data_IF_387726099896
#
_entry.id   IF_387726099896
#
_cell.length_a   1.000
_cell.length_b   1.000
_cell.length_c   1.000
_cell.angle_alpha   90.00
_cell.angle_beta   90.00
_cell.angle_gamma   90.00
#
_symmetry.space_group_name_H-M   'P 1'
#
loop_
_entity.id
_entity.type
_entity.pdbx_description
1 polymer ?
#
# COMPACT_ATOMS: atom_id res chain seq x y z
N UNK A 1 -33.06 -5.39 17.49
CA UNK A 1 -33.55 -4.95 18.73
C UNK A 1 -33.95 -3.46 19.07
N UNK A 2 -35.13 -2.64 18.20
CA UNK A 2 -35.54 -1.48 18.04
C UNK A 2 -35.96 -1.14 19.53
N UNK A 3 -34.98 -0.07 20.15
CA UNK A 3 -35.38 0.63 21.60
C UNK A 3 -36.09 2.05 21.08
N UNK A 4 -37.56 1.29 21.25
CA UNK A 4 -38.81 3.01 21.26
C UNK A 4 -38.31 3.60 22.90
N UNK A 5 -37.99 4.40 22.44
CA UNK A 5 -38.46 5.61 23.68
C UNK A 5 -39.62 6.05 23.47
N UNK A 6 -40.56 6.11 24.32
CA UNK A 6 -41.70 6.82 24.41
C UNK A 6 -40.99 8.15 25.37
N UNK A 7 -41.27 9.26 24.88
CA UNK A 7 -41.70 10.52 25.82
C UNK A 7 -42.89 11.16 25.52
N UNK A 8 -43.48 10.76 26.90
CA UNK A 8 -44.59 11.41 27.19
C UNK A 8 -44.82 13.27 27.67
N UNK A 9 -44.93 14.11 26.78
CA UNK A 9 -45.06 15.00 26.94
C UNK A 9 -46.51 15.66 27.26
N UNK A 10 -46.49 16.55 28.72
CA UNK A 10 -47.23 16.88 29.65
C UNK A 10 -46.99 18.64 29.26
N UNK A 11 -48.25 18.90 28.52
CA UNK A 11 -48.60 20.13 28.51
C UNK A 11 -49.27 20.93 29.35
N UNK A 12 -48.39 21.86 30.17
CA UNK A 12 -49.29 23.00 30.81
C UNK A 12 -49.31 24.11 29.93
N UNK A 13 -50.71 24.46 29.53
CA UNK A 13 -50.76 26.37 29.39
C UNK A 13 -50.38 27.10 29.92
N UNK A 14 -49.24 27.87 30.00
CA UNK A 14 -49.19 29.21 30.82
C UNK A 14 -48.74 30.36 29.51
N UNK A 15 -49.14 31.13 29.78
CA UNK A 15 -49.47 32.25 28.71
C UNK A 15 -47.95 33.62 29.03
N UNK A 16 -47.42 34.27 28.04
CA UNK A 16 -47.24 35.08 27.95
C UNK A 16 -45.42 35.60 28.78
N UNK A 17 -44.21 34.72 28.51
CA UNK A 17 -43.32 35.62 28.75
C UNK A 17 -42.33 34.75 27.36
N UNK A 18 -41.48 35.34 27.19
CA UNK A 18 -40.28 34.65 26.17
C UNK A 18 -39.76 33.42 26.78
N UNK A 19 -39.02 32.33 25.61
CA UNK A 19 -38.53 31.13 26.33
C UNK A 19 -37.80 31.36 27.13
N UNK A 20 -37.97 30.20 28.85
CA UNK A 20 -36.94 30.82 29.65
C UNK A 20 -35.91 30.33 29.32
N UNK A 21 -34.71 30.96 30.19
CA UNK A 21 -33.30 30.46 29.92
C UNK A 21 -33.10 28.54 29.68
N UNK A 22 -33.99 27.89 30.31
CA UNK A 22 -33.73 26.67 30.66
C UNK A 22 -34.64 26.07 29.13
N UNK A 23 -35.74 26.55 28.64
CA UNK A 23 -36.19 26.33 27.16
C UNK A 23 -35.06 26.37 26.23
N UNK A 24 -34.12 28.01 26.44
CA UNK A 24 -33.32 28.29 25.28
C UNK A 24 -32.31 26.88 25.32
N UNK A 25 -31.59 26.61 26.09
CA UNK A 25 -30.35 25.98 26.41
C UNK A 25 -30.90 24.47 26.39
N UNK A 26 -32.28 24.13 26.19
CA UNK A 26 -33.27 22.65 26.09
C UNK A 26 -32.87 22.66 24.18
N UNK A 27 -33.05 23.99 23.85
CA UNK A 27 -33.00 23.90 22.10
C UNK A 27 -32.03 23.67 21.81
N UNK A 28 -30.46 24.22 22.41
CA UNK A 28 -29.28 24.32 21.96
C UNK A 28 -28.87 22.74 21.65
N UNK A 29 -29.10 22.71 22.86
CA UNK A 29 -28.56 20.81 23.31
C UNK A 29 -29.41 20.00 22.02
N UNK A 30 -30.37 20.28 21.69
CA UNK A 30 -31.01 19.48 20.76
C UNK A 30 -30.46 19.87 19.53
N UNK A 31 -30.58 20.99 19.38
CA UNK A 31 -29.75 21.07 18.04
C UNK A 31 -28.42 20.58 17.87
N UNK A 32 -27.08 20.83 18.64
CA UNK A 32 -26.27 20.28 18.60
C UNK A 32 -26.21 18.95 18.45
N UNK A 33 -27.12 18.13 19.71
CA UNK A 33 -27.29 16.33 19.37
C UNK A 33 -27.71 16.09 17.74
N UNK A 34 -28.52 16.84 17.19
CA UNK A 34 -28.48 16.58 15.84
C UNK A 34 -27.99 17.20 15.12
N UNK A 35 -26.99 18.25 15.19
CA UNK A 35 -26.01 18.00 14.01
C UNK A 35 -24.56 17.69 14.23
N UNK A 36 -24.59 16.53 15.57
CA UNK A 36 -23.69 15.63 15.79
C UNK A 36 -23.92 14.29 15.28
N UNK A 37 -25.67 14.00 15.49
CA UNK A 37 -25.95 12.86 14.21
C UNK A 37 -25.68 13.07 13.37
N UNK A 38 -26.24 14.37 12.51
CA UNK A 38 -25.92 14.54 11.05
C UNK A 38 -23.95 14.08 10.65
N UNK A 39 -23.35 14.81 11.41
CA UNK A 39 -21.93 14.67 11.13
C UNK A 39 -21.74 13.18 11.35
N UNK A 40 -21.93 12.66 12.46
CA UNK A 40 -21.82 10.96 12.45
C UNK A 40 -22.43 9.97 10.75
N UNK A 41 -23.55 10.52 10.64
CA UNK A 41 -23.75 9.68 9.55
C UNK A 41 -23.22 9.79 8.26
N UNK A 42 -22.90 11.58 8.02
CA UNK A 42 -21.99 11.88 7.01
C UNK A 42 -19.88 11.37 7.20
N UNK A 43 -19.89 10.89 8.03
CA UNK A 43 -18.82 10.58 8.72
C UNK A 43 -18.78 8.78 8.26
N UNK A 44 -19.95 8.09 9.03
CA UNK A 44 -20.23 6.92 8.21
C UNK A 44 -20.13 6.78 6.98
N UNK A 45 -21.39 7.52 5.96
CA UNK A 45 -21.05 7.19 4.74
C UNK A 45 -20.20 7.42 4.02
N UNK A 46 -19.13 8.75 4.44
CA UNK A 46 -17.65 9.02 3.47
C UNK A 46 -16.60 7.74 3.95
N UNK A 47 -17.07 6.63 5.13
CA UNK A 47 -16.70 5.82 5.38
C UNK A 47 -16.60 4.55 4.15
N UNK A 48 -18.01 4.58 4.34
CA UNK A 48 -18.26 3.27 3.09
C UNK A 48 -17.79 3.81 1.59
N UNK A 49 -18.62 5.00 1.31
CA UNK A 49 -18.10 5.59 -0.19
C UNK A 49 -16.73 5.36 -0.20
N UNK A 50 -15.36 5.46 0.35
CA UNK A 50 -14.30 5.12 0.87
C UNK A 50 -13.91 3.21 0.46
N UNK A 51 -14.44 3.15 1.12
CA UNK A 51 -14.02 1.75 1.14
C UNK A 51 -14.48 1.45 0.03
N UNK A 52 -15.87 1.30 -0.82
CA UNK A 52 -16.51 1.02 -2.07
C UNK A 52 -15.39 1.49 -2.81
N UNK A 53 -15.35 2.77 -3.15
CA UNK A 53 -13.93 3.00 -3.58
C UNK A 53 -12.49 2.04 -3.76
N UNK A 54 -11.85 2.06 -2.44
CA UNK A 54 -10.99 1.62 -2.31
C UNK A 54 -11.64 -0.28 -2.76
N UNK A 55 -12.41 -0.88 -3.08
CA UNK A 55 -12.89 -1.99 -3.58
C UNK A 55 -12.82 -2.15 -4.78
N UNK A 56 -13.42 -0.84 -5.64
CA UNK A 56 -13.46 -0.56 -6.78
C UNK A 56 -12.14 -0.54 -7.63
N UNK A 57 -11.00 0.17 -6.89
CA UNK A 57 -10.32 0.27 -7.36
C UNK A 57 -9.23 -1.18 -7.26
N UNK A 58 -9.28 -2.01 -6.16
CA UNK A 58 -8.70 -2.78 -6.12
C UNK A 58 -8.90 -3.96 -7.03
N UNK A 59 -10.56 -4.31 -7.45
CA UNK A 59 -11.23 -5.23 -8.89
C UNK A 59 -10.73 -4.46 -10.22
N UNK A 60 -10.57 -3.12 -9.90
CA UNK A 60 -9.75 -2.58 -11.53
C UNK A 60 -8.48 -2.85 -11.86
N UNK A 61 -8.12 -3.32 -10.82
CA UNK A 61 -6.19 -3.34 -10.76
C UNK A 61 -5.73 -4.80 -11.04
N UNK A 62 -7.18 -5.56 -10.18
CA UNK A 62 -7.10 -6.99 -10.30
C UNK A 62 -7.21 -7.53 -11.74
N UNK A 63 -8.48 -7.13 -12.84
CA UNK A 63 -8.61 -6.91 -14.27
C UNK A 63 -6.98 -6.65 -14.93
N UNK A 64 -6.46 -5.36 -14.32
CA UNK A 64 -5.62 -4.95 -15.56
C UNK A 64 -4.18 -5.90 -14.96
N UNK A 65 -3.81 -6.75 -14.24
CA UNK A 65 -2.86 -7.38 -13.63
C UNK A 65 -3.47 -8.77 -14.31
N UNK A 66 -4.60 -8.77 -14.77
CA UNK A 66 -4.97 -10.28 -14.70
C UNK A 66 -5.21 -11.12 -13.82
N UNK A 67 -4.87 -10.76 -12.67
CA UNK A 67 -5.35 -11.41 -11.18
C UNK A 67 -6.75 -11.67 -11.11
N UNK A 68 -7.22 -12.52 -10.29
CA UNK A 68 -8.48 -12.73 -9.62
C UNK A 68 -8.87 -11.46 -8.52
N UNK A 69 -10.07 -10.32 -9.09
CA UNK A 69 -10.04 -9.74 -8.34
C UNK A 69 -10.95 -10.01 -7.16
N UNK A 70 -11.40 -11.54 -7.09
CA UNK A 70 -12.14 -12.24 -5.75
C UNK A 70 -10.64 -13.13 -5.20
N UNK A 71 -9.49 -12.89 -5.59
CA UNK A 71 -8.55 -13.63 -4.76
C UNK A 71 -8.48 -13.16 -3.14
N UNK A 72 -8.43 -14.40 -2.98
CA UNK A 72 -8.85 -13.96 -1.24
C UNK A 72 -7.28 -14.13 -0.94
N UNK A 73 -6.72 -13.32 0.06
CA UNK A 73 -5.57 -12.89 0.48
C UNK A 73 -5.19 -14.51 1.32
N UNK A 74 -3.96 -15.37 1.09
CA UNK A 74 -3.56 -16.23 1.77
C UNK A 74 -2.83 -16.01 2.73
N UNK A 75 -2.11 -16.92 3.51
CA UNK A 75 -0.95 -16.16 4.23
C UNK A 75 -0.03 -16.00 3.81
N UNK A 76 0.99 -14.79 4.04
CA UNK A 76 1.92 -14.78 4.05
C UNK A 76 3.66 -15.76 4.09
N UNK A 77 3.76 -16.10 3.24
CA UNK A 77 5.23 -16.96 3.14
C UNK A 77 5.82 -16.61 4.44
N UNK A 78 6.59 -17.30 5.66
CA UNK A 78 7.75 -16.92 6.81
C UNK A 78 8.85 -15.81 6.03
N UNK A 79 8.90 -14.99 6.44
CA UNK A 79 10.04 -13.55 6.34
C UNK A 79 11.05 -14.41 5.91
N UNK A 80 11.91 -15.35 6.81
CA UNK A 80 12.80 -16.26 6.76
C UNK A 80 13.05 -17.36 5.88
N UNK A 81 12.37 -17.53 5.06
CA UNK A 81 11.80 -17.85 3.13
C UNK A 81 12.35 -17.04 2.65
N UNK A 82 11.71 -15.81 2.35
CA UNK A 82 12.45 -14.39 1.63
C UNK A 82 13.77 -13.99 1.74
N UNK A 83 13.98 -14.30 3.54
CA UNK A 83 16.17 -14.03 3.42
C UNK A 83 16.52 -14.69 2.90
N UNK A 84 15.81 -16.09 2.17
CA UNK A 84 17.30 -16.95 1.62
C UNK A 84 16.99 -16.84 -0.04
N UNK A 85 16.17 -15.97 -0.47
CA UNK A 85 15.98 -15.90 -2.01
C UNK A 85 16.98 -14.01 -2.16
N UNK A 86 17.15 -13.39 -0.98
CA UNK A 86 17.64 -12.08 -1.23
C UNK A 86 19.54 -12.46 -1.89
N UNK A 87 19.70 -11.42 -2.69
CA UNK A 87 20.81 -11.72 -3.01
C UNK A 87 22.36 -11.65 -2.30
N UNK A 88 23.15 -11.81 -2.98
CA UNK A 88 25.10 -11.84 -2.28
C UNK A 88 25.53 -11.18 -3.66
N UNK A 89 26.02 -10.12 -2.88
CA UNK A 89 26.75 -9.07 -3.72
C UNK A 89 28.57 -9.09 -4.09
N UNK A 90 29.19 -9.98 -5.25
CA UNK A 90 30.48 -9.93 -4.46
C UNK A 90 31.33 -8.12 -4.63
N UNK A 91 31.61 -8.08 -3.93
CA UNK A 91 32.52 -7.09 -3.87
C UNK A 91 31.78 -6.07 -2.91
N UNK A 92 31.04 -6.21 -2.43
CA UNK A 92 30.10 -5.13 -1.52
C UNK A 92 29.84 -6.00 -0.02
N UNK A 93 29.88 -4.70 0.98
CA UNK A 93 30.22 -5.31 2.24
C UNK A 93 28.32 -5.43 2.26
N UNK A 94 27.82 -6.82 2.58
CA UNK A 94 26.72 -7.43 3.18
C UNK A 94 25.88 -6.71 4.38
N UNK A 95 25.12 -6.24 4.62
CA UNK A 95 24.73 -5.72 5.87
C UNK A 95 23.91 -7.44 6.32
N UNK A 96 23.18 -7.16 7.78
CA UNK A 96 22.29 -7.93 8.07
C UNK A 96 20.87 -7.69 7.96
N UNK A 97 20.67 -9.57 7.20
CA UNK A 97 19.11 -9.09 6.54
C UNK A 97 18.04 -8.93 7.70
N UNK A 98 17.31 -8.51 7.44
CA UNK A 98 16.39 -8.06 8.35
C UNK A 98 14.88 -8.67 7.46
N UNK A 99 13.27 -8.58 8.45
CA UNK A 99 12.80 -9.38 8.31
C UNK A 99 11.02 -8.69 9.13
N UNK A 100 10.01 -8.82 8.76
CA UNK A 100 8.95 -9.03 9.47
C UNK A 100 7.49 -9.64 8.25
N UNK A 101 6.84 -9.75 9.70
CA UNK A 101 5.06 -10.89 9.02
C UNK A 101 4.52 -10.34 9.73
N UNK A 102 2.92 -9.85 9.28
CA UNK A 102 2.04 -9.06 9.76
C UNK A 102 0.68 -9.82 9.09
N UNK A 103 0.04 -9.90 9.93
CA UNK A 103 -1.35 -10.70 9.72
C UNK A 103 -2.95 -9.58 9.74
N UNK A 104 -2.69 -9.00 10.01
CA UNK A 104 -3.61 -7.66 10.59
C UNK A 104 -3.02 -6.54 10.67
N UNK A 105 -3.51 -5.24 10.42
CA UNK A 105 -4.68 -4.99 9.41
C UNK A 105 -4.37 -5.96 8.00
N UNK A 106 -2.99 -5.61 7.85
CA UNK A 106 -2.60 -6.26 6.47
C UNK A 106 -1.76 -7.11 6.39
N UNK A 107 -1.55 -8.06 5.52
CA UNK A 107 -1.43 -9.53 5.48
C UNK A 107 -0.56 -9.34 4.63
N UNK A 108 1.12 -9.61 4.73
CA UNK A 108 2.23 -9.35 4.00
C UNK A 108 3.66 -10.19 5.22
N UNK A 109 4.20 -10.64 4.16
CA UNK A 109 5.45 -10.35 5.25
C UNK A 109 6.69 -9.99 4.15
N UNK A 110 8.10 -9.46 4.64
CA UNK A 110 9.01 -8.79 4.14
C UNK A 110 10.60 -9.66 4.87
N UNK A 111 11.24 -9.21 3.90
CA UNK A 111 12.47 -9.32 3.88
C UNK A 111 13.53 -8.61 3.38
N UNK A 112 14.52 -8.26 3.50
CA UNK A 112 15.55 -6.70 3.31
C UNK A 112 17.00 -6.98 3.35
N UNK A 113 18.12 -6.51 2.65
CA UNK A 113 19.25 -6.34 2.85
C UNK A 113 19.83 -5.33 2.37
N UNK A 114 20.77 -4.63 2.79
CA UNK A 114 21.31 -3.48 2.24
C UNK A 114 22.78 -4.08 2.12
N UNK A 115 23.49 -3.73 1.11
CA UNK A 115 24.76 -3.99 0.93
C UNK A 115 25.29 -2.40 0.46
N UNK A 116 26.50 -2.34 0.83
CA UNK A 116 27.46 -0.99 0.67
C UNK A 116 28.68 -0.91 0.39
N UNK A 117 29.44 -0.33 -0.57
CA UNK A 117 30.70 -0.19 -1.01
C UNK A 117 31.20 1.07 -1.38
N UNK A 118 31.72 1.71 -0.30
CA UNK A 118 31.95 3.26 -0.60
C UNK A 118 31.49 4.02 -0.15
N UNK A 119 30.47 4.82 -0.48
CA UNK A 119 29.75 5.78 -0.65
C UNK A 119 28.13 5.78 -1.29
N UNK A 120 28.81 4.08 -2.21
CA UNK A 120 27.07 3.65 -2.77
C UNK A 120 26.58 2.54 -1.87
N UNK A 121 25.65 2.60 -1.84
CA UNK A 121 24.59 1.84 -1.13
C UNK A 121 23.25 1.16 -2.18
N UNK A 122 23.02 -0.86 -1.91
CA UNK A 122 22.27 -0.99 -2.37
C UNK A 122 21.28 -1.50 -1.44
N UNK A 123 20.05 -1.52 -1.49
CA UNK A 123 18.86 -1.74 -0.46
C UNK A 123 18.31 -2.85 -1.67
N UNK A 124 17.97 -4.57 -1.35
CA UNK A 124 16.93 -5.16 -2.22
C UNK A 124 15.59 -5.54 -0.89
N UNK A 125 14.68 -5.46 -1.24
CA UNK A 125 13.59 -5.42 -0.37
C UNK A 125 12.58 -6.63 -1.22
N UNK A 126 11.82 -7.40 -0.66
CA UNK A 126 11.19 -8.68 -1.13
C UNK A 126 10.32 -8.91 -0.20
N UNK A 127 8.96 -8.74 -0.59
CA UNK A 127 7.47 -8.45 -0.08
C UNK A 127 6.71 -9.36 -0.32
N UNK A 128 6.04 -10.57 -0.17
CA UNK A 128 4.66 -11.15 -0.09
C UNK A 128 3.79 -10.47 -0.17
N UNK A 129 3.11 -10.16 -0.49
CA UNK A 129 1.48 -8.99 -0.69
C UNK A 129 0.84 -9.96 -0.20
N UNK A 130 1.10 -11.50 0.37
CA UNK A 130 0.02 -12.68 -0.10
C UNK A 130 -1.39 -12.32 -0.81
N UNK A 131 -1.07 -11.80 -1.77
CA UNK A 131 -2.06 -11.34 -2.94
C UNK A 131 -2.93 -10.72 -2.42
N UNK A 132 -2.42 -9.80 -1.35
CA UNK A 132 -3.17 -8.33 -0.98
C UNK A 132 -3.17 -7.17 -2.05
N UNK A 133 -4.19 -6.63 -3.03
CA UNK A 133 -3.64 -5.97 -3.94
C UNK A 133 -3.56 -4.52 -3.33
N UNK A 134 -3.83 -3.82 -2.38
CA UNK A 134 -3.40 -2.73 -1.64
C UNK A 134 -1.89 -2.71 -1.88
N UNK A 135 -1.30 -3.48 -1.45
CA UNK A 135 0.48 -3.28 -1.32
C UNK A 135 0.87 -3.36 -3.24
N UNK A 136 0.27 -3.75 -4.25
CA UNK A 136 0.35 -3.71 -5.40
C UNK A 136 0.26 -2.75 -6.20
N UNK A 137 -1.66 -1.98 -5.70
CA UNK A 137 -1.90 -0.74 -5.83
C UNK A 137 -1.34 0.40 -6.46
N UNK A 138 -0.01 0.95 -5.67
CA UNK A 138 0.69 1.61 -6.06
C UNK A 138 1.66 1.47 -7.34
N UNK A 139 1.65 0.63 -7.61
CA UNK A 139 2.62 -0.05 -8.62
C UNK A 139 1.83 -0.34 -10.38
N UNK A 140 0.34 -0.06 -10.49
CA UNK A 140 -0.42 -0.29 -10.94
C UNK A 140 -0.45 0.25 -12.56
N UNK A 141 -0.26 1.83 -12.26
CA UNK A 141 -0.44 2.43 -13.34
C UNK A 141 0.98 2.40 -14.36
N UNK A 142 1.89 1.97 -13.63
CA UNK A 142 3.08 1.37 -14.17
C UNK A 142 3.64 0.19 -14.82
N UNK A 143 2.36 -1.24 -14.31
CA UNK A 143 2.74 -2.15 -15.00
C UNK A 143 1.56 -2.60 -16.04
N UNK A 144 0.55 -1.30 -16.02
CA UNK A 144 -0.68 -1.75 -16.85
C UNK A 144 -0.39 -1.61 -18.21
N UNK A 145 0.78 -0.37 -18.04
CA UNK A 145 0.99 0.33 -19.44
C UNK A 145 2.58 0.44 -20.01
N UNK A 146 2.35 0.87 -21.47
CA UNK A 146 3.83 1.51 -21.57
C UNK A 146 4.28 2.74 -21.64
N UNK A 147 4.20 2.76 -20.01
CA UNK A 147 4.63 4.13 -19.68
C UNK A 147 6.09 4.49 -19.83
N UNK A 148 6.24 5.39 -20.05
CA UNK A 148 8.07 6.05 -20.89
C UNK A 148 8.04 7.64 -19.94
N UNK A 149 8.97 7.76 -19.50
CA UNK A 149 8.98 9.60 -19.05
C UNK A 149 10.67 9.83 -19.36
N UNK A 150 10.89 10.85 -19.86
CA UNK A 150 12.01 10.97 -19.81
C UNK A 150 12.46 12.70 -19.22
N UNK A 151 13.06 12.86 -18.53
CA UNK A 151 13.90 13.94 -17.89
C UNK A 151 14.88 14.47 -18.05
N UNK A 152 15.71 15.70 -18.43
CA UNK A 152 17.02 16.41 -18.19
C UNK A 152 18.10 15.61 -17.64
N UNK A 153 17.69 15.05 -16.26
CA UNK A 153 18.27 14.47 -15.25
C UNK A 153 17.83 12.88 -15.03
N UNK A 154 17.08 11.91 -15.68
CA UNK A 154 16.88 10.60 -16.05
C UNK A 154 15.72 10.52 -16.51
N UNK A 155 15.26 9.18 -15.97
CA UNK A 155 13.87 8.49 -16.68
C UNK A 155 13.33 7.73 -15.68
N UNK A 156 12.50 7.29 -15.95
CA UNK A 156 11.47 6.40 -15.74
C UNK A 156 10.06 5.43 -16.91
N UNK A 157 10.60 4.55 -16.22
CA UNK A 157 9.78 3.43 -17.58
C UNK A 157 9.08 1.94 -16.88
N UNK A 158 8.29 1.53 -17.85
CA UNK A 158 7.71 -0.07 -17.56
C UNK A 158 8.77 -0.81 -18.47
N UNK A 159 8.73 -1.45 -17.57
CA UNK A 159 9.80 -2.98 -18.00
C UNK A 159 9.24 -4.15 -18.00
N UNK A 160 10.16 -5.43 -18.46
CA UNK A 160 9.79 -7.00 -18.15
C UNK A 160 10.88 -7.15 -17.96
N UNK A 161 11.21 -8.25 -16.92
CA UNK A 161 11.96 -9.37 -17.30
C UNK A 161 11.47 -10.41 -17.39
N UNK A 162 11.85 -11.23 -18.64
CA UNK A 162 10.72 -12.52 -19.25
C UNK A 162 9.29 -11.82 -18.63
N UNK A 163 8.90 -12.65 -18.29
CA UNK A 163 7.22 -12.39 -18.24
C UNK A 163 6.57 -11.39 -17.30
N UNK A 164 7.48 -10.90 -16.34
CA UNK A 164 7.32 -10.53 -15.09
C UNK A 164 7.01 -8.95 -15.24
N UNK A 165 6.29 -8.20 -15.05
CA UNK A 165 5.59 -6.71 -15.14
C UNK A 165 6.84 -6.39 -14.25
N UNK A 166 7.39 -4.72 -14.82
CA UNK A 166 8.28 -3.96 -13.57
C UNK A 166 8.55 -2.86 -14.11
N UNK A 167 8.98 -1.93 -13.02
CA UNK A 167 9.22 -0.49 -13.18
C UNK A 167 10.66 0.29 -12.70
N UNK A 168 11.50 0.68 -14.24
CA UNK A 168 12.83 1.09 -13.56
C UNK A 168 12.32 2.81 -13.55
N UNK A 169 13.56 3.61 -12.59
CA UNK A 169 13.43 4.69 -12.49
C UNK A 169 15.15 5.11 -12.52
N UNK A 170 15.62 6.00 -12.99
CA UNK A 170 17.35 5.93 -12.66
C UNK A 170 17.36 7.94 -12.67
N UNK A 171 17.86 8.42 -11.95
CA UNK A 171 18.27 9.88 -11.77
C UNK A 171 19.57 9.99 -12.02
N UNK A 172 20.48 10.69 -13.30
CA UNK A 172 21.64 10.36 -13.66
C UNK A 172 22.21 11.98 -12.45
N UNK A 173 21.93 12.71 -12.44
CA UNK A 173 22.18 14.35 -10.96
C UNK A 173 22.37 13.12 -9.45
N UNK A 174 21.66 12.42 -9.08
CA UNK A 174 21.33 12.00 -8.22
C UNK A 174 22.32 10.76 -7.62
N UNK A 175 22.60 10.27 -9.21
CA UNK A 175 23.07 8.43 -9.03
C UNK A 175 22.78 7.76 -8.42
N UNK A 176 21.02 7.88 -8.86
CA UNK A 176 20.13 6.95 -7.84
C UNK A 176 19.46 6.50 -8.74
N UNK A 177 18.51 5.04 -7.98
CA UNK A 177 17.54 4.85 -9.24
C UNK A 177 16.72 3.43 -8.63
N UNK A 178 15.93 2.99 -8.83
CA UNK A 178 14.88 2.36 -8.53
C UNK A 178 14.51 1.08 -9.29
N UNK A 179 14.37 -0.17 -9.07
CA UNK A 179 14.06 -0.66 -9.97
C UNK A 179 12.84 -2.23 -8.92
N UNK A 180 11.65 -2.26 -9.80
CA UNK A 180 10.46 -2.93 -9.06
C UNK A 180 10.13 -3.98 -9.95
N UNK A 181 10.01 -5.29 -9.40
CA UNK A 181 9.26 -5.97 -10.14
C UNK A 181 8.68 -7.34 -9.72
N UNK A 182 7.40 -7.37 -10.33
CA UNK A 182 6.42 -8.12 -9.73
C UNK A 182 6.15 -9.49 -9.82
N UNK A 183 6.71 -10.41 -9.21
CA UNK A 183 6.91 -12.13 -9.54
C UNK A 183 5.70 -12.77 -8.94
N UNK A 184 5.36 -13.11 -10.00
CA UNK A 184 4.23 -13.82 -9.92
C UNK A 184 2.80 -13.82 -9.49
N UNK A 185 2.18 -12.30 -9.89
CA UNK A 185 1.56 -11.29 -9.20
C UNK A 185 1.23 -11.60 -7.77
N UNK A 186 2.36 -11.68 -6.94
CA UNK A 186 2.04 -11.95 -5.22
C UNK A 186 3.55 -11.19 -4.60
N UNK A 187 4.63 -11.37 -5.05
CA UNK A 187 6.11 -10.88 -4.55
C UNK A 187 6.64 -9.91 -5.44
N UNK A 188 6.92 -8.43 -4.54
CA UNK A 188 7.08 -7.26 -4.65
C UNK A 188 8.66 -7.35 -4.89
N UNK A 189 9.55 -7.68 -5.32
CA UNK A 189 10.68 -7.24 -5.74
C UNK A 189 11.48 -5.91 -5.92
N UNK A 190 11.76 -4.93 -4.87
CA UNK A 190 11.85 -3.43 -4.76
C UNK A 190 13.79 -3.31 -4.44
N UNK A 191 14.39 -2.79 -5.57
CA UNK A 191 15.95 -2.60 -5.11
C UNK A 191 16.14 -1.26 -5.53
N UNK A 192 16.51 -0.29 -4.68
CA UNK A 192 16.94 0.52 -4.92
C UNK A 192 18.62 0.99 -4.75
N UNK A 193 19.14 2.08 -5.30
CA UNK A 193 20.49 2.24 -5.94
C UNK A 193 21.00 3.71 -5.39
N UNK A 194 21.93 3.76 -4.61
CA UNK A 194 22.26 5.27 -4.40
C UNK A 194 24.14 5.50 -4.67
N UNK A 195 24.47 6.47 -5.03
CA UNK A 195 25.47 6.18 -5.21
C UNK A 195 26.06 5.44 -6.30
N UNK A 196 24.97 4.47 -6.85
CA UNK A 196 25.55 4.08 -8.10
C UNK A 196 26.16 4.41 -9.30
N UNK A 197 27.12 3.76 -10.15
CA UNK A 197 27.47 4.42 -11.54
C UNK A 197 26.56 4.56 -12.97
N UNK A 198 25.18 3.54 -12.69
CA UNK A 198 23.92 3.36 -14.01
C UNK A 198 22.94 2.31 -13.38
N UNK A 199 22.13 2.49 -13.93
CA UNK A 199 21.21 1.73 -13.45
C UNK A 199 21.08 -0.09 -13.92
N UNK A 200 22.08 0.06 -15.00
CA UNK A 200 22.46 -1.71 -14.78
C UNK A 200 22.74 -2.59 -13.54
N UNK A 201 23.28 -1.77 -12.64
CA UNK A 201 23.51 -1.93 -11.21
C UNK A 201 22.80 -2.98 -10.93
N UNK A 202 21.61 -1.99 -10.89
CA UNK A 202 20.27 -2.84 -10.18
C UNK A 202 19.98 -3.57 -10.70
N UNK A 203 19.86 -3.86 -12.73
CA UNK A 203 19.89 -5.64 -13.07
C UNK A 203 20.69 -6.26 -12.57
N UNK A 204 21.78 -6.07 -12.50
CA UNK A 204 23.30 -7.42 -12.24
C UNK A 204 22.64 -7.67 -10.62
N UNK A 205 22.32 -6.71 -9.63
CA UNK A 205 21.16 -7.53 -8.21
C UNK A 205 20.15 -8.17 -8.81
N UNK A 206 19.10 -7.94 -9.50
CA UNK A 206 18.24 -8.38 -9.84
C UNK A 206 18.38 -10.01 -10.48
N UNK A 207 19.55 -10.41 -11.11
CA UNK A 207 19.63 -11.76 -11.53
C UNK A 207 20.78 -12.36 -10.71
N UNK A 208 21.12 -11.82 -9.14
CA UNK A 208 21.97 -12.31 -8.30
C UNK A 208 20.56 -12.51 -7.12
N UNK A 209 19.65 -12.01 -7.75
CA UNK A 209 17.92 -12.60 -6.77
C UNK A 209 17.06 -13.61 -7.20
N UNK A 210 17.03 -14.85 -6.79
CA UNK A 210 16.77 -15.99 -6.80
C UNK A 210 14.83 -16.11 -7.23
N UNK A 211 15.05 -15.40 -8.37
CA UNK A 211 13.52 -15.33 -8.95
C UNK A 211 12.43 -16.08 -9.02
N UNK A 212 13.65 -17.45 -9.25
CA UNK A 212 12.43 -18.98 -9.29
C UNK A 212 12.43 -19.78 -8.53
N UNK A 213 13.14 -19.66 -7.02
CA UNK A 213 12.97 -20.07 -5.95
C UNK A 213 12.08 -18.88 -4.72
N UNK A 214 11.81 -17.75 -5.09
CA UNK A 214 11.01 -17.08 -5.14
C UNK A 214 9.70 -17.29 -5.91
N UNK A 215 9.49 -17.36 -6.72
CA UNK A 215 7.95 -17.88 -7.39
C UNK A 215 7.88 -19.29 -7.13
N UNK A 216 8.44 -20.24 -6.37
CA UNK A 216 8.10 -21.40 -5.69
C UNK A 216 7.87 -21.58 -4.33
N UNK A 217 8.05 -20.16 -3.97
CA UNK A 217 7.36 -20.09 -2.07
C UNK A 217 5.86 -20.26 -2.60
N UNK A 218 5.44 -20.60 -1.56
CA UNK A 218 3.93 -21.48 -1.21
C UNK A 218 3.49 -20.59 0.37
#
# INVERSE_FOLDING_TARGET
MKLTVIVTVLALTAAACGPSREEQQAAEIQKSAEEMQKSAESMAKGAEDMAKGMSDLASGLGAAFGGDPNAKPVDPVSFRDLQTVLPELAGWERGKPTGERMTAPVNFAEASVTHTRGDASISTKITDSALNQVLVAPFAMFLAGNYERETDSGYEKSIKIGDQPGFEKWDMENRSGDLTVIVNKRFIVAIEGRGIDNAKVLHEVLEKTDLTKLAALQ
#
